data_IF_200570388492
#
_entry.id   IF_200570388492
#
_cell.length_a   1.000
_cell.length_b   1.000
_cell.length_c   1.000
_cell.angle_alpha   90.00
_cell.angle_beta   90.00
_cell.angle_gamma   90.00
#
_symmetry.space_group_name_H-M   'P 1'
#
loop_
_entity.id
_entity.type
_entity.pdbx_description
1 polymer ?
#
# COMPACT_ATOMS: atom_id res chain seq x y z
N UNK A 1 21.84 -15.76 19.65
CA UNK A 1 21.14 -14.84 17.98
C UNK A 1 21.56 -16.72 17.19
N UNK A 2 20.19 -17.33 16.70
CA UNK A 2 20.48 -18.40 15.85
C UNK A 2 20.76 -18.09 14.63
N UNK A 3 21.65 -18.22 13.68
CA UNK A 3 22.30 -18.06 12.46
C UNK A 3 21.48 -18.86 11.72
N UNK A 4 21.39 -18.66 10.43
CA UNK A 4 21.23 -19.55 9.36
C UNK A 4 22.74 -19.74 8.90
N UNK A 5 22.81 -21.03 8.51
CA UNK A 5 24.30 -21.51 7.72
C UNK A 5 24.12 -22.83 6.93
N UNK A 6 23.70 -23.58 5.88
CA UNK A 6 23.87 -24.55 4.99
C UNK A 6 24.44 -24.50 3.60
N UNK A 7 25.99 -25.12 3.35
CA UNK A 7 26.54 -25.20 2.53
C UNK A 7 26.45 -26.56 1.76
N UNK A 8 26.60 -27.44 0.55
CA UNK A 8 26.34 -28.19 0.13
C UNK A 8 26.79 -28.37 -0.67
N UNK A 9 27.89 -29.84 -0.89
CA UNK A 9 29.07 -30.21 -2.28
C UNK A 9 28.83 -31.74 -2.48
N UNK A 10 28.80 -31.56 -3.41
CA UNK A 10 29.18 -33.55 -3.97
C UNK A 10 30.07 -33.83 -3.91
N UNK A 11 29.86 -35.11 -3.65
CA UNK A 11 31.04 -35.82 -3.14
C UNK A 11 31.81 -37.13 -4.28
N UNK A 12 32.57 -36.96 -5.08
CA UNK A 12 33.07 -37.97 -6.05
C UNK A 12 34.55 -38.58 -5.32
N UNK A 13 35.09 -39.50 -5.41
CA UNK A 13 36.28 -40.15 -5.56
C UNK A 13 36.99 -39.78 -6.91
N UNK A 14 36.39 -39.39 -7.97
CA UNK A 14 36.70 -38.98 -9.05
C UNK A 14 37.55 -37.18 -9.35
N UNK A 15 37.08 -36.29 -8.62
CA UNK A 15 36.74 -35.18 -8.25
C UNK A 15 37.78 -34.28 -7.03
N UNK A 16 38.16 -35.47 -6.38
CA UNK A 16 39.35 -35.30 -4.89
C UNK A 16 38.60 -36.18 -3.73
N UNK A 17 38.79 -35.73 -2.45
CA UNK A 17 38.48 -37.08 -1.62
C UNK A 17 37.26 -37.61 -1.57
N UNK A 18 37.43 -39.00 -1.51
CA UNK A 18 36.71 -39.98 -1.47
C UNK A 18 35.51 -40.34 -0.41
N UNK A 19 34.45 -40.87 -0.43
CA UNK A 19 33.64 -40.54 0.67
C UNK A 19 33.96 -40.90 2.65
N UNK A 20 34.68 -42.09 1.92
CA UNK A 20 35.82 -43.15 3.20
C UNK A 20 36.68 -42.05 3.81
N UNK A 21 37.13 -41.06 3.20
CA UNK A 21 38.02 -39.99 3.51
C UNK A 21 37.13 -38.99 4.54
N UNK A 22 35.87 -38.57 3.71
CA UNK A 22 34.90 -37.75 4.58
C UNK A 22 34.17 -38.03 5.57
N UNK A 23 34.28 -39.10 5.91
CA UNK A 23 33.76 -39.91 6.91
C UNK A 23 34.43 -40.32 8.06
N UNK A 24 35.88 -40.45 7.42
CA UNK A 24 36.99 -40.23 8.51
C UNK A 24 36.83 -38.90 9.21
N UNK A 25 37.16 -38.21 8.63
CA UNK A 25 37.37 -36.62 9.01
C UNK A 25 36.63 -36.14 9.43
N UNK A 26 34.65 -36.43 9.21
CA UNK A 26 34.06 -35.91 9.61
C UNK A 26 33.98 -36.52 11.01
N UNK A 27 34.01 -37.88 11.23
CA UNK A 27 33.64 -38.60 12.39
C UNK A 27 34.71 -38.54 13.69
N UNK A 28 35.96 -38.51 13.01
CA UNK A 28 36.91 -38.46 14.26
C UNK A 28 37.77 -40.11 13.58
N UNK A 29 37.13 -41.01 13.07
CA UNK A 29 37.30 -42.20 13.30
C UNK A 29 38.53 -42.48 12.12
N UNK A 30 39.52 -43.70 12.71
CA UNK A 30 40.33 -44.40 11.58
C UNK A 30 39.55 -45.43 10.31
N UNK A 31 39.86 -45.07 9.29
CA UNK A 31 39.17 -45.80 8.17
C UNK A 31 40.16 -45.98 7.27
N UNK A 32 40.03 -47.61 6.94
CA UNK A 32 40.73 -47.77 5.13
C UNK A 32 39.71 -47.82 4.71
N UNK A 33 40.38 -47.16 3.28
CA UNK A 33 40.07 -46.76 1.93
C UNK A 33 40.01 -47.95 1.14
N UNK A 34 39.12 -48.94 0.45
CA UNK A 34 39.37 -50.41 0.45
C UNK A 34 40.01 -50.20 -0.89
N UNK A 35 39.74 -48.98 -1.80
CA UNK A 35 40.29 -48.62 -3.06
C UNK A 35 41.36 -48.29 -3.43
N UNK A 36 42.37 -47.81 -2.21
CA UNK A 36 43.34 -47.53 -2.25
C UNK A 36 44.71 -48.03 -1.01
N UNK A 37 43.87 -48.65 -0.20
CA UNK A 37 44.32 -49.70 1.04
C UNK A 37 45.14 -48.42 2.21
N UNK A 38 44.66 -46.94 2.11
CA UNK A 38 45.09 -45.98 2.70
C UNK A 38 44.20 -45.97 3.85
N UNK A 39 45.08 -45.80 5.08
CA UNK A 39 44.66 -45.32 6.10
C UNK A 39 44.21 -43.98 6.53
N UNK A 40 43.07 -44.04 6.67
CA UNK A 40 42.11 -42.63 7.02
C UNK A 40 42.19 -42.02 8.23
N UNK A 41 43.31 -41.19 8.60
CA UNK A 41 43.14 -41.23 10.43
C UNK A 41 43.43 -39.47 10.02
N UNK A 42 42.42 -38.68 10.87
CA UNK A 42 42.78 -37.01 10.95
C UNK A 42 42.66 -36.75 12.32
N UNK A 43 43.32 -35.72 12.53
CA UNK A 43 43.59 -35.18 13.44
C UNK A 43 42.39 -33.90 14.00
N UNK A 44 42.35 -33.51 15.37
CA UNK A 44 40.92 -32.82 15.97
C UNK A 44 39.80 -33.95 16.08
N UNK A 45 40.34 -34.70 16.31
CA UNK A 45 38.95 -35.80 16.92
C UNK A 45 38.07 -35.16 18.27
N UNK A 46 39.15 -34.22 18.75
CA UNK A 46 38.39 -33.78 20.39
C UNK A 46 37.17 -33.03 19.85
N UNK A 47 37.50 -32.14 18.73
CA UNK A 47 36.00 -31.12 18.25
C UNK A 47 34.65 -31.79 17.72
N UNK A 48 35.10 -33.39 17.88
CA UNK A 48 33.66 -33.81 17.50
C UNK A 48 33.14 -34.33 19.24
N UNK A 49 31.72 -33.44 18.96
CA UNK A 49 31.06 -33.83 19.95
C UNK A 49 29.99 -35.07 20.11
N UNK A 50 29.47 -35.11 18.48
CA UNK A 50 28.89 -36.70 18.52
C UNK A 50 28.69 -36.85 17.36
N UNK A 51 28.30 -38.36 16.97
CA UNK A 51 28.68 -39.28 15.49
C UNK A 51 27.34 -40.06 15.32
N UNK A 52 27.07 -40.17 14.52
CA UNK A 52 26.59 -41.48 14.14
C UNK A 52 25.60 -41.85 12.79
N UNK A 53 25.17 -42.96 12.21
CA UNK A 53 24.38 -43.37 11.07
C UNK A 53 23.18 -43.00 10.98
N UNK A 54 22.07 -42.99 10.41
CA UNK A 54 20.95 -42.90 10.01
C UNK A 54 20.18 -43.69 8.86
N UNK A 55 20.10 -44.80 8.67
CA UNK A 55 20.33 -45.68 8.07
C UNK A 55 18.45 -46.12 7.33
N UNK A 56 18.05 -46.57 6.36
CA UNK A 56 17.35 -46.62 6.02
C UNK A 56 16.21 -48.10 6.60
N UNK A 57 14.93 -48.43 6.68
CA UNK A 57 14.42 -49.32 7.67
C UNK A 57 14.45 -50.96 6.97
N UNK A 58 14.88 -51.64 7.60
CA UNK A 58 15.66 -53.11 7.46
C UNK A 58 16.90 -52.67 6.73
N UNK A 59 17.86 -52.26 6.71
CA UNK A 59 18.84 -52.62 6.71
C UNK A 59 19.98 -52.40 8.16
N UNK A 60 20.96 -54.12 7.84
CA UNK A 60 21.13 -54.43 8.83
C UNK A 60 22.71 -53.81 9.45
N UNK A 61 22.62 -53.91 10.94
CA UNK A 61 23.35 -52.46 11.48
C UNK A 61 24.87 -53.13 10.73
N UNK A 62 25.85 -52.14 10.02
CA UNK A 62 26.92 -51.84 9.48
C UNK A 62 27.45 -50.47 10.02
N UNK A 63 29.12 -50.83 9.92
CA UNK A 63 29.94 -50.15 10.38
C UNK A 63 29.95 -49.11 9.27
N UNK A 64 30.89 -47.77 9.42
CA UNK A 64 30.91 -46.53 9.03
C UNK A 64 31.87 -46.90 7.76
N UNK A 65 33.06 -47.12 7.98
CA UNK A 65 33.63 -48.08 6.75
C UNK A 65 33.22 -48.87 5.42
N UNK A 66 32.84 -50.13 6.12
CA UNK A 66 32.02 -50.71 5.56
C UNK A 66 30.51 -50.15 4.55
N UNK A 67 30.16 -48.87 4.88
CA UNK A 67 28.83 -48.26 4.55
C UNK A 67 29.96 -47.79 3.40
N UNK A 68 30.64 -46.83 3.75
CA UNK A 68 31.06 -45.82 2.18
C UNK A 68 32.10 -46.69 1.59
N UNK A 69 33.09 -47.52 2.12
CA UNK A 69 33.71 -48.68 1.14
C UNK A 69 32.28 -49.18 0.09
N UNK A 70 31.36 -49.63 0.65
CA UNK A 70 30.34 -50.39 0.09
C UNK A 70 29.94 -49.39 -1.31
N UNK A 71 29.31 -47.96 -0.88
CA UNK A 71 28.84 -46.69 -1.30
C UNK A 71 30.27 -46.64 -2.57
N UNK A 72 30.94 -46.34 -2.46
CA UNK A 72 32.25 -45.86 -3.55
C UNK A 72 32.62 -47.47 -4.18
N UNK A 73 32.43 -48.99 -4.09
CA UNK A 73 31.84 -50.04 -4.87
C UNK A 73 30.91 -49.93 -5.82
N UNK A 74 29.99 -49.59 -5.75
CA UNK A 74 28.88 -49.41 -5.84
C UNK A 74 28.96 -48.27 -7.36
N UNK A 75 29.71 -46.88 -6.65
CA UNK A 75 29.79 -45.90 -7.50
C UNK A 75 30.51 -46.66 -8.74
N UNK A 76 31.63 -47.68 -8.32
CA UNK A 76 32.60 -47.97 -9.45
C UNK A 76 32.02 -48.89 -10.75
N UNK A 77 30.99 -50.07 -9.56
CA UNK A 77 30.29 -50.62 -10.73
C UNK A 77 29.42 -50.01 -11.32
N UNK A 78 29.05 -48.82 -10.81
CA UNK A 78 27.86 -48.34 -11.70
C UNK A 78 28.61 -47.23 -13.00
N UNK A 79 30.06 -46.88 -12.85
CA UNK A 79 30.33 -46.62 -14.43
C UNK A 79 31.52 -45.19 -13.70
N UNK A 80 31.35 -45.34 -12.79
CA UNK A 80 32.66 -43.87 -11.56
C UNK A 80 32.32 -42.81 -12.61
N UNK A 81 33.65 -42.20 -12.16
CA UNK A 81 33.84 -40.89 -13.04
C UNK A 81 33.17 -39.87 -12.37
N UNK A 82 32.68 -39.10 -12.91
CA UNK A 82 31.71 -37.95 -12.15
C UNK A 82 31.14 -38.15 -11.63
N UNK A 83 30.35 -39.10 -11.56
CA UNK A 83 29.21 -39.76 -10.64
C UNK A 83 29.12 -39.16 -9.00
N UNK A 84 28.17 -39.04 -8.24
CA UNK A 84 29.00 -38.61 -6.91
C UNK A 84 28.53 -39.69 -5.80
N UNK A 85 29.55 -40.36 -5.21
CA UNK A 85 28.73 -41.28 -4.16
C UNK A 85 27.97 -40.30 -2.89
N UNK A 86 28.01 -39.67 -2.93
CA UNK A 86 27.57 -38.90 -2.02
C UNK A 86 27.48 -37.50 -1.69
N UNK A 87 26.29 -36.73 -1.18
CA UNK A 87 26.35 -35.51 -1.19
C UNK A 87 26.29 -35.02 0.36
N UNK A 88 27.10 -34.27 0.40
CA UNK A 88 27.86 -33.24 1.78
C UNK A 88 27.20 -32.18 2.31
N UNK A 89 26.19 -32.49 3.13
CA UNK A 89 25.72 -31.20 3.82
C UNK A 89 26.42 -30.36 5.21
N UNK A 90 26.40 -29.47 5.27
CA UNK A 90 27.62 -28.72 6.50
C UNK A 90 26.30 -27.46 6.63
N UNK A 91 26.04 -27.46 8.05
CA UNK A 91 24.88 -26.58 8.69
C UNK A 91 25.42 -26.55 9.89
N UNK A 92 24.78 -25.21 10.10
CA UNK A 92 25.46 -24.24 11.75
C UNK A 92 23.80 -24.83 12.68
N UNK A 93 24.57 -25.18 14.10
CA UNK A 93 23.26 -26.07 14.93
C UNK A 93 23.09 -24.59 15.94
N UNK A 94 21.94 -23.64 16.07
CA UNK A 94 21.55 -23.25 17.10
C UNK A 94 21.76 -23.61 18.31
N UNK A 95 22.91 -22.79 18.70
CA UNK A 95 23.27 -22.29 20.36
C UNK A 95 22.08 -22.49 21.14
N UNK A 96 21.83 -21.68 21.29
CA UNK A 96 20.19 -21.63 22.29
C UNK A 96 19.70 -23.39 22.46
N UNK A 97 20.05 -24.49 21.91
CA UNK A 97 19.72 -25.81 21.88
C UNK A 97 20.42 -26.03 22.64
N UNK A 98 20.54 -27.60 23.49
CA UNK A 98 20.83 -28.45 24.18
C UNK A 98 21.29 -29.29 23.32
N UNK A 99 22.15 -30.23 24.24
CA UNK A 99 23.21 -30.93 23.11
C UNK A 99 22.19 -32.27 22.25
N UNK A 100 20.79 -32.49 23.39
CA UNK A 100 20.14 -33.16 22.72
C UNK A 100 18.65 -32.68 21.54
N UNK A 101 18.43 -31.43 21.71
CA UNK A 101 17.50 -30.54 20.55
C UNK A 101 18.39 -30.72 19.65
N UNK A 102 20.22 -30.14 19.43
CA UNK A 102 20.86 -30.15 18.53
C UNK A 102 20.93 -31.68 17.72
N UNK A 103 20.98 -32.93 18.23
CA UNK A 103 20.86 -34.17 17.83
C UNK A 103 19.45 -34.60 17.33
N UNK A 104 18.01 -34.36 17.62
CA UNK A 104 17.50 -33.83 17.33
C UNK A 104 17.12 -33.58 15.79
N UNK A 105 17.63 -31.63 15.74
CA UNK A 105 17.58 -31.36 14.48
C UNK A 105 18.24 -32.04 13.04
N UNK A 106 19.42 -32.79 13.49
CA UNK A 106 20.62 -33.61 12.83
C UNK A 106 19.51 -34.88 12.48
N UNK A 107 18.93 -35.52 13.06
CA UNK A 107 18.11 -36.79 13.19
C UNK A 107 17.11 -36.18 12.12
N UNK A 108 16.42 -35.24 12.58
CA UNK A 108 14.89 -34.90 11.33
C UNK A 108 15.66 -34.58 10.02
N UNK A 109 16.74 -34.05 9.99
CA UNK A 109 17.38 -33.37 8.61
C UNK A 109 18.10 -34.96 7.90
N UNK A 110 18.21 -35.63 8.63
CA UNK A 110 18.37 -37.16 8.28
C UNK A 110 16.90 -37.75 7.34
N UNK A 111 16.32 -37.73 8.62
CA UNK A 111 14.63 -38.06 8.27
C UNK A 111 14.48 -37.51 6.53
N UNK A 112 14.51 -36.60 6.24
CA UNK A 112 14.41 -36.08 4.61
C UNK A 112 14.63 -36.86 3.74
N UNK A 113 15.74 -38.05 4.14
CA UNK A 113 16.21 -39.02 3.19
C UNK A 113 15.61 -40.53 3.56
N UNK A 114 14.69 -40.65 3.73
CA UNK A 114 14.15 -42.03 3.90
C UNK A 114 15.13 -43.23 3.31
N UNK A 115 15.04 -43.15 2.22
CA UNK A 115 15.53 -44.33 1.29
C UNK A 115 17.47 -44.28 1.32
N UNK A 116 17.92 -43.14 1.99
CA UNK A 116 19.61 -42.77 1.61
C UNK A 116 20.03 -43.38 3.12
N UNK A 117 21.17 -43.74 3.01
CA UNK A 117 22.39 -43.55 4.62
C UNK A 117 23.05 -42.27 4.45
N UNK A 118 22.41 -42.19 5.65
CA UNK A 118 22.96 -40.65 6.11
C UNK A 118 23.98 -41.08 7.71
N UNK A 119 25.16 -40.48 7.01
CA UNK A 119 26.55 -40.51 8.04
C UNK A 119 26.68 -38.60 8.58
N UNK A 120 26.48 -38.49 9.89
CA UNK A 120 26.53 -37.47 10.38
C UNK A 120 27.74 -37.31 11.83
N UNK A 121 27.90 -36.33 12.03
CA UNK A 121 28.87 -36.07 13.15
C UNK A 121 28.34 -34.26 13.56
N UNK A 122 28.17 -33.98 14.83
CA UNK A 122 28.01 -32.58 15.35
C UNK A 122 29.58 -32.46 15.86
N UNK A 123 29.92 -31.13 15.42
CA UNK A 123 31.52 -30.45 15.93
C UNK A 123 31.30 -29.64 16.79
N UNK A 124 31.93 -29.08 17.41
CA UNK A 124 32.41 -27.82 18.34
C UNK A 124 33.53 -27.51 18.20
N UNK A 125 33.82 -25.95 18.39
CA UNK A 125 35.20 -25.74 18.51
C UNK A 125 35.60 -25.42 20.12
N UNK A 126 35.44 -26.45 20.89
CA UNK A 126 35.74 -26.69 22.25
C UNK A 126 35.35 -25.07 23.47
N UNK A 127 34.78 -24.17 22.61
CA UNK A 127 34.40 -22.64 23.26
C UNK A 127 32.78 -22.75 23.28
N UNK A 128 32.12 -23.77 22.87
CA UNK A 128 30.57 -23.58 22.53
C UNK A 128 29.94 -22.50 21.78
N UNK A 129 30.90 -21.91 20.72
CA UNK A 129 30.31 -20.45 20.13
C UNK A 129 30.18 -21.02 18.89
N UNK A 130 30.60 -22.45 18.37
CA UNK A 130 30.22 -22.50 16.58
C UNK A 130 29.60 -24.27 16.81
N UNK A 131 28.89 -24.47 17.34
CA UNK A 131 27.87 -26.00 17.18
C UNK A 131 27.43 -25.99 15.25
N UNK A 132 28.20 -26.97 14.89
CA UNK A 132 27.64 -27.08 13.77
C UNK A 132 27.61 -28.72 12.59
N UNK A 133 26.81 -29.00 12.27
CA UNK A 133 26.64 -30.31 11.34
C UNK A 133 27.74 -31.13 10.34
N UNK A 134 27.86 -31.83 10.03
CA UNK A 134 28.14 -32.76 8.99
C UNK A 134 27.62 -33.96 8.46
N UNK A 135 26.75 -33.69 7.52
CA UNK A 135 26.62 -35.21 6.98
C UNK A 135 26.67 -35.09 5.66
N UNK A 136 26.83 -36.75 5.43
CA UNK A 136 27.22 -37.14 4.15
C UNK A 136 25.80 -38.04 3.97
N UNK A 137 25.44 -37.68 2.83
CA UNK A 137 23.80 -38.66 2.20
C UNK A 137 24.55 -39.59 1.17
N UNK A 138 24.13 -40.52 0.94
CA UNK A 138 24.37 -41.19 -0.23
C UNK A 138 23.85 -40.96 -1.61
N UNK A 139 24.82 -41.03 -2.10
CA UNK A 139 23.85 -40.39 -4.09
C UNK A 139 22.98 -42.30 -4.08
N UNK A 140 23.29 -43.06 -4.06
CA UNK A 140 22.78 -44.61 -4.30
C UNK A 140 21.55 -44.49 -2.75
N UNK A 141 20.21 -44.86 -3.40
CA UNK A 141 19.47 -45.52 -1.99
C UNK A 141 20.10 -46.86 -1.71
N UNK A 142 19.70 -47.62 -0.25
CA UNK A 142 20.66 -47.96 0.60
C UNK A 142 19.21 -48.87 0.77
N UNK A 143 19.37 -50.35 0.82
CA UNK A 143 18.46 -51.31 1.17
C UNK A 143 19.44 -52.31 1.94
N UNK A 144 18.32 -53.57 2.57
CA UNK A 144 19.00 -54.74 3.12
C UNK A 144 20.03 -55.48 2.40
N UNK A 145 20.05 -55.46 0.83
CA UNK A 145 20.86 -55.96 0.00
C UNK A 145 21.99 -55.10 -0.68
N UNK A 146 21.69 -54.06 0.39
CA UNK A 146 23.37 -52.60 -0.12
C UNK A 146 22.56 -51.54 -1.15
N UNK A 147 23.46 -50.95 -2.02
CA UNK A 147 23.52 -49.66 -2.52
C UNK A 147 22.31 -50.40 -3.94
N UNK A 148 21.29 -49.84 -4.16
CA UNK A 148 20.89 -49.54 -5.39
C UNK A 148 21.89 -49.32 -6.45
N UNK A 149 21.91 -49.86 -7.20
CA UNK A 149 22.41 -49.20 -8.79
C UNK A 149 21.32 -48.19 -9.50
N UNK A 150 21.82 -47.13 -9.93
CA UNK A 150 20.67 -46.86 -10.80
C UNK A 150 20.55 -47.43 -12.40
N UNK A 151 19.38 -47.48 -12.93
CA UNK A 151 19.35 -48.34 -14.26
C UNK A 151 20.08 -47.25 -15.18
N UNK A 152 19.50 -47.82 -16.06
CA UNK A 152 20.46 -47.51 -17.65
C UNK A 152 19.80 -45.85 -17.79
N UNK A 153 18.61 -45.51 -17.64
CA UNK A 153 17.73 -44.79 -18.03
C UNK A 153 18.23 -43.81 -16.92
N UNK A 154 18.17 -44.23 -15.54
CA UNK A 154 18.68 -43.28 -14.06
C UNK A 154 19.87 -42.33 -14.60
N UNK A 155 20.98 -43.08 -14.70
CA UNK A 155 22.33 -43.08 -15.16
C UNK A 155 22.52 -41.56 -16.10
N UNK A 156 22.11 -40.71 -15.37
CA UNK A 156 22.63 -39.29 -16.36
C UNK A 156 22.66 -39.01 -17.80
N UNK A 157 21.62 -39.32 -18.29
CA UNK A 157 21.76 -38.96 -19.83
C UNK A 157 21.86 -37.51 -19.52
N UNK A 158 23.08 -36.96 -20.37
CA UNK A 158 22.54 -35.53 -20.21
C UNK A 158 22.15 -34.86 -21.22
N UNK A 159 21.17 -33.73 -21.69
CA UNK A 159 20.62 -33.31 -22.75
C UNK A 159 20.89 -32.46 -22.80
N UNK A 160 21.82 -32.09 -24.07
CA UNK A 160 21.57 -30.92 -24.10
C UNK A 160 20.30 -29.46 -24.99
N UNK A 161 19.90 -28.62 -24.25
CA UNK A 161 19.57 -27.90 -25.13
C UNK A 161 19.75 -27.43 -26.86
N UNK A 162 19.65 -28.00 -27.49
CA UNK A 162 19.98 -27.43 -28.80
C UNK A 162 18.40 -26.61 -29.64
N UNK A 163 19.56 -26.26 -30.79
CA UNK A 163 18.33 -25.27 -32.37
C UNK A 163 18.81 -26.07 -33.40
N UNK A 164 17.71 -26.42 -33.55
CA UNK A 164 17.92 -26.51 -35.47
C UNK A 164 17.88 -25.37 -36.38
N UNK A 165 18.41 -25.37 -37.93
CA UNK A 165 18.11 -24.50 -38.61
C UNK A 165 17.12 -23.35 -38.62
N UNK A 166 15.85 -24.17 -38.98
CA UNK A 166 14.44 -23.45 -38.83
C UNK A 166 14.34 -22.78 -36.97
N UNK A 167 15.27 -22.89 -36.21
CA UNK A 167 15.50 -22.33 -35.20
C UNK A 167 14.70 -22.87 -33.83
N UNK A 168 13.83 -24.11 -34.25
CA UNK A 168 12.93 -25.12 -33.40
C UNK A 168 14.13 -25.30 -32.31
N UNK A 169 13.86 -25.26 -31.00
CA UNK A 169 14.49 -26.22 -29.90
C UNK A 169 13.64 -26.80 -29.56
N UNK A 170 14.78 -28.24 -29.01
CA UNK A 170 14.68 -28.94 -28.57
C UNK A 170 15.67 -29.96 -27.29
N UNK A 171 15.64 -30.50 -26.53
CA UNK A 171 16.04 -31.26 -25.57
C UNK A 171 16.49 -32.24 -26.59
N UNK A 172 17.92 -32.53 -26.95
CA UNK A 172 18.43 -33.59 -27.36
C UNK A 172 19.56 -34.19 -25.88
N UNK A 173 19.32 -35.73 -26.51
CA UNK A 173 20.11 -36.57 -25.41
C UNK A 173 21.63 -36.30 -25.65
N UNK A 174 22.61 -36.48 -25.01
CA UNK A 174 24.31 -36.51 -25.46
C UNK A 174 24.53 -37.83 -25.90
N UNK A 175 23.57 -38.55 -25.75
CA UNK A 175 24.20 -39.94 -26.70
C UNK A 175 23.53 -39.95 -28.03
N UNK A 176 22.71 -39.19 -28.45
CA UNK A 176 22.07 -38.67 -29.30
C UNK A 176 22.44 -37.74 -30.28
N UNK A 177 23.53 -37.06 -29.19
CA UNK A 177 23.99 -35.67 -30.27
C UNK A 177 24.71 -36.03 -31.43
N UNK A 178 25.22 -37.39 -31.73
CA UNK A 178 26.32 -37.30 -32.94
C UNK A 178 24.81 -37.23 -34.23
N UNK A 179 24.08 -38.54 -33.85
CA UNK A 179 23.31 -38.50 -35.00
C UNK A 179 22.39 -36.90 -35.39
N UNK A 180 21.57 -36.43 -33.77
CA UNK A 180 21.48 -35.45 -34.33
C UNK A 180 21.97 -34.06 -34.82
N UNK A 181 23.33 -34.04 -34.19
CA UNK A 181 24.26 -32.68 -35.14
C UNK A 181 24.52 -33.45 -36.88
N UNK A 182 24.62 -34.27 -37.09
CA UNK A 182 24.39 -34.71 -38.70
C UNK A 182 22.94 -34.34 -38.88
N UNK A 183 22.24 -34.20 -38.42
CA UNK A 183 20.36 -33.84 -38.71
C UNK A 183 20.45 -32.25 -38.87
N UNK A 184 21.12 -31.47 -38.66
CA UNK A 184 21.67 -30.20 -38.87
C UNK A 184 21.42 -29.42 -37.06
N UNK A 185 21.25 -30.27 -36.36
CA UNK A 185 20.79 -29.87 -34.79
C UNK A 185 22.47 -28.93 -34.47
N UNK A 186 22.07 -27.93 -33.54
CA UNK A 186 23.36 -27.37 -33.02
C UNK A 186 23.14 -26.91 -31.42
N UNK A 187 24.01 -26.96 -30.42
CA UNK A 187 24.27 -27.06 -29.39
C UNK A 187 23.96 -25.51 -28.73
N UNK A 188 23.37 -25.19 -27.89
CA UNK A 188 22.70 -23.68 -27.73
C UNK A 188 24.04 -23.41 -26.19
N UNK A 189 24.28 -22.24 -26.12
CA UNK A 189 25.50 -21.66 -24.85
C UNK A 189 25.01 -20.17 -24.22
N UNK A 190 25.32 -20.72 -22.73
CA UNK A 190 24.90 -19.11 -22.39
C UNK A 190 25.65 -17.92 -22.07
N UNK A 191 25.48 -17.06 -22.88
CA UNK A 191 26.19 -15.29 -23.04
C UNK A 191 26.91 -14.76 -21.86
N UNK A 192 28.07 -13.86 -22.33
CA UNK A 192 27.91 -13.19 -20.78
C UNK A 192 26.56 -11.82 -20.56
N UNK A 193 26.19 -11.70 -21.37
CA UNK A 193 25.63 -10.83 -22.01
C UNK A 193 23.89 -11.33 -21.95
N UNK A 194 23.97 -12.51 -21.24
CA UNK A 194 22.28 -13.38 -20.85
C UNK A 194 21.81 -13.58 -21.72
N UNK A 195 22.15 -13.91 -22.95
CA UNK A 195 21.58 -14.78 -24.23
C UNK A 195 21.81 -15.96 -24.11
N UNK A 196 21.15 -16.83 -25.37
CA UNK A 196 21.18 -18.48 -25.35
C UNK A 196 21.40 -18.05 -26.67
N UNK A 197 22.37 -18.70 -27.42
CA UNK A 197 22.81 -18.61 -28.59
C UNK A 197 23.64 -19.78 -29.50
N UNK A 198 23.59 -20.70 -30.24
CA UNK A 198 24.19 -21.44 -30.90
C UNK A 198 25.79 -20.66 -31.24
N UNK A 199 26.49 -21.35 -31.59
CA UNK A 199 27.84 -20.96 -31.86
C UNK A 199 28.07 -20.18 -33.40
N UNK A 200 27.34 -20.76 -34.32
CA UNK A 200 26.89 -20.13 -35.66
C UNK A 200 26.64 -18.47 -35.75
N UNK A 201 25.15 -18.64 -34.43
CA UNK A 201 24.60 -17.77 -34.43
C UNK A 201 25.74 -16.05 -33.34
N UNK A 202 26.09 -16.66 -32.47
CA UNK A 202 27.50 -15.83 -31.86
C UNK A 202 27.72 -15.57 -32.69
N UNK A 203 28.82 -16.47 -33.97
CA UNK A 203 29.61 -15.86 -33.82
C UNK A 203 29.17 -14.66 -35.64
N UNK A 204 27.96 -14.99 -36.05
CA UNK A 204 27.40 -14.33 -36.76
C UNK A 204 27.38 -12.81 -36.21
N UNK A 205 27.16 -12.64 -34.62
CA UNK A 205 27.15 -11.27 -34.23
C UNK A 205 28.41 -10.68 -33.82
N UNK A 206 29.11 -11.69 -33.99
CA UNK A 206 31.06 -11.33 -33.91
C UNK A 206 31.24 -11.57 -32.01
N UNK A 207 30.37 -12.56 -31.45
CA UNK A 207 30.48 -13.18 -30.58
C UNK A 207 31.51 -14.64 -30.84
N UNK A 208 32.78 -15.11 -29.73
CA UNK A 208 33.10 -15.90 -29.67
C UNK A 208 33.36 -16.55 -28.27
N UNK A 209 34.08 -17.99 -28.49
CA UNK A 209 34.20 -19.00 -27.10
C UNK A 209 34.45 -18.21 -25.84
N UNK A 210 35.27 -17.16 -25.62
CA UNK A 210 35.33 -16.45 -24.73
C UNK A 210 34.55 -15.46 -24.27
N UNK A 211 33.15 -15.37 -24.66
CA UNK A 211 32.27 -14.84 -24.40
C UNK A 211 31.16 -15.46 -23.68
N UNK A 212 31.15 -17.08 -23.97
CA UNK A 212 30.22 -17.59 -22.71
C UNK A 212 30.40 -17.47 -21.32
N UNK A 213 29.60 -17.94 -20.81
CA UNK A 213 29.82 -18.20 -19.24
C UNK A 213 30.02 -18.93 -18.85
N UNK A 214 30.54 -20.75 -19.83
CA UNK A 214 30.78 -21.67 -19.80
C UNK A 214 31.52 -22.40 -20.98
N UNK A 215 32.26 -23.43 -20.97
CA UNK A 215 32.76 -24.38 -22.01
C UNK A 215 31.27 -25.60 -22.26
N UNK A 216 30.53 -25.34 -20.81
CA UNK A 216 29.85 -26.30 -21.63
C UNK A 216 28.39 -25.85 -22.22
N UNK A 217 27.22 -26.55 -22.79
CA UNK A 217 26.40 -26.01 -23.60
C UNK A 217 25.17 -25.80 -21.97
N UNK A 218 23.76 -25.51 -22.74
CA UNK A 218 23.00 -25.65 -21.82
C UNK A 218 22.48 -27.04 -21.52
N UNK A 219 22.67 -27.33 -20.37
CA UNK A 219 22.07 -28.86 -20.00
C UNK A 219 20.66 -28.85 -19.22
N UNK A 220 19.98 -29.87 -20.17
CA UNK A 220 18.49 -29.99 -19.64
C UNK A 220 18.57 -31.05 -18.79
N UNK A 221 17.31 -30.85 -17.69
CA UNK A 221 17.08 -32.23 -16.87
C UNK A 221 16.06 -33.10 -17.37
N UNK A 222 16.01 -34.30 -17.72
CA UNK A 222 15.67 -35.61 -18.04
C UNK A 222 14.35 -35.61 -18.00
N UNK A 223 13.55 -35.15 -16.71
CA UNK A 223 12.23 -35.43 -16.17
C UNK A 223 11.53 -33.96 -16.63
N UNK A 224 12.06 -32.74 -16.24
CA UNK A 224 11.29 -31.41 -16.10
C UNK A 224 11.33 -30.97 -17.91
N UNK A 225 12.46 -31.20 -18.42
CA UNK A 225 12.35 -30.05 -19.67
C UNK A 225 12.73 -28.69 -19.36
N UNK A 226 13.44 -28.95 -18.35
CA UNK A 226 14.01 -27.35 -17.24
C UNK A 226 15.69 -27.12 -17.97
N UNK A 227 16.29 -26.45 -17.44
CA UNK A 227 17.46 -26.46 -17.27
C UNK A 227 18.33 -27.04 -16.05
N UNK A 228 19.21 -27.87 -16.25
CA UNK A 228 19.50 -29.12 -15.05
C UNK A 228 19.97 -27.87 -13.98
N UNK A 229 20.73 -26.56 -13.97
CA UNK A 229 21.16 -26.21 -13.17
C UNK A 229 19.79 -25.08 -12.08
N UNK A 230 18.57 -25.17 -12.77
CA UNK A 230 17.24 -24.60 -12.32
C UNK A 230 16.62 -25.41 -11.45
N UNK A 231 16.46 -26.61 -12.03
CA UNK A 231 16.11 -27.50 -10.97
C UNK A 231 16.91 -28.23 -9.76
N UNK A 232 18.37 -27.86 -9.79
CA UNK A 232 19.18 -28.18 -8.91
C UNK A 232 19.40 -27.07 -7.69
N UNK A 233 19.05 -25.56 -8.40
CA UNK A 233 18.84 -24.54 -7.71
C UNK A 233 17.43 -24.66 -7.00
N UNK A 234 16.49 -25.17 -7.23
CA UNK A 234 15.32 -25.57 -6.54
C UNK A 234 15.42 -26.66 -5.27
N UNK A 235 15.73 -27.47 -5.78
CA UNK A 235 16.02 -28.38 -4.96
C UNK A 235 16.74 -28.03 -3.83
N UNK A 236 17.88 -27.20 -3.86
CA UNK A 236 18.50 -26.78 -2.78
C UNK A 236 17.71 -25.65 -2.16
N UNK A 237 17.16 -25.26 -2.98
CA UNK A 237 16.70 -24.22 -2.01
C UNK A 237 15.61 -24.49 -1.12
N UNK A 238 15.20 -25.82 -1.69
CA UNK A 238 14.09 -26.56 -0.66
C UNK A 238 14.87 -27.29 0.26
N UNK A 239 15.84 -27.90 0.27
CA UNK A 239 16.69 -28.37 1.30
C UNK A 239 17.05 -27.22 2.63
N UNK A 240 17.73 -26.10 1.80
CA UNK A 240 17.44 -24.82 2.67
C UNK A 240 16.07 -24.50 3.82
N UNK A 241 15.29 -25.01 3.16
CA UNK A 241 13.91 -24.17 4.05
C UNK A 241 13.57 -25.32 4.69
N UNK A 242 13.68 -26.57 4.44
CA UNK A 242 13.69 -27.60 5.46
C UNK A 242 14.10 -27.45 6.33
N UNK A 243 15.45 -27.25 6.02
CA UNK A 243 16.39 -27.29 7.37
C UNK A 243 16.12 -25.92 8.26
N UNK A 244 15.41 -24.47 8.14
CA UNK A 244 14.80 -23.68 8.56
C UNK A 244 13.99 -24.01 9.50
N UNK A 245 13.02 -24.89 8.72
CA UNK A 245 11.75 -25.14 9.24
C UNK A 245 11.88 -26.44 10.43
N UNK A 246 13.01 -27.04 10.19
CA UNK A 246 13.42 -28.12 11.60
C UNK A 246 13.62 -27.39 12.83
N UNK A 247 15.05 -26.31 12.59
CA UNK A 247 15.37 -25.37 13.24
C UNK A 247 14.89 -24.68 14.15
N UNK A 248 13.77 -24.36 13.16
CA UNK A 248 12.85 -23.22 14.07
C UNK A 248 11.18 -23.92 14.69
N UNK A 249 11.41 -25.08 14.47
CA UNK A 249 10.55 -26.57 15.47
C UNK A 249 11.13 -26.34 16.42
N UNK A 250 12.35 -26.64 16.54
CA UNK A 250 13.31 -27.17 17.63
C UNK A 250 13.34 -26.00 18.26
N UNK A 251 13.67 -24.67 17.72
CA UNK A 251 14.05 -23.51 18.63
C UNK A 251 12.77 -23.05 19.41
N UNK A 252 11.48 -23.34 18.59
CA UNK A 252 10.37 -22.86 19.03
C UNK A 252 9.54 -23.87 20.31
N UNK A 253 10.14 -25.59 20.37
CA UNK A 253 10.00 -26.52 21.27
C UNK A 253 11.29 -26.06 22.52
N UNK A 254 12.13 -25.73 22.35
CA UNK A 254 12.95 -25.07 23.55
C UNK A 254 12.63 -23.81 24.32
N UNK A 255 12.22 -22.98 23.29
CA UNK A 255 11.55 -21.78 24.06
C UNK A 255 10.27 -21.45 24.70
N UNK A 256 9.43 -22.53 24.43
CA UNK A 256 8.14 -23.04 25.18
C UNK A 256 8.49 -24.15 26.06
N UNK A 257 9.61 -24.90 26.52
CA UNK A 257 9.49 -25.76 27.44
C UNK A 257 10.45 -24.52 28.76
N UNK A 258 11.77 -23.76 28.05
CA UNK A 258 12.53 -23.09 29.16
C UNK A 258 11.87 -21.68 29.43
N UNK A 259 10.83 -21.14 29.07
CA UNK A 259 10.28 -20.03 28.69
C UNK A 259 10.96 -19.01 28.34
N UNK A 260 11.55 -19.03 27.08
CA UNK A 260 12.80 -18.08 26.65
C UNK A 260 12.08 -17.38 25.46
N UNK A 261 12.12 -16.68 24.57
CA UNK A 261 11.83 -16.03 23.46
C UNK A 261 12.40 -16.86 22.40
N UNK A 262 11.42 -17.23 21.85
CA UNK A 262 11.43 -18.10 20.33
C UNK A 262 12.01 -17.33 19.28
N UNK A 263 13.86 -17.99 19.25
CA UNK A 263 14.39 -17.49 17.92
C UNK A 263 14.34 -17.82 16.58
N UNK A 264 14.33 -17.46 15.75
CA UNK A 264 13.91 -17.99 14.16
C UNK A 264 15.08 -17.25 12.50
N UNK A 265 15.11 -18.39 11.98
CA UNK A 265 15.98 -18.05 11.46
C UNK A 265 15.38 -18.18 10.11
N UNK A 266 16.33 -17.42 8.97
CA UNK A 266 15.07 -17.27 7.79
C UNK A 266 16.46 -17.90 6.29
N UNK A 267 15.96 -18.52 5.86
CA UNK A 267 17.07 -19.22 4.84
C UNK A 267 17.11 -18.25 3.07
N UNK A 268 16.18 -17.62 3.20
CA UNK A 268 16.22 -16.65 2.32
C UNK A 268 17.72 -16.02 2.16
N UNK A 269 18.15 -14.92 0.97
CA UNK A 269 19.04 -14.14 1.08
C UNK A 269 18.64 -12.82 1.76
N UNK A 270 19.49 -11.78 2.08
CA UNK A 270 18.96 -10.09 2.38
C UNK A 270 18.30 -9.68 1.32
N UNK A 271 18.42 -10.62 0.01
CA UNK A 271 17.53 -9.28 -0.76
C UNK A 271 16.80 -9.68 -1.12
N UNK A 272 16.22 -11.31 -0.94
CA UNK A 272 14.57 -11.80 -0.81
C UNK A 272 13.70 -11.51 0.04
N UNK A 273 14.87 -11.78 0.97
CA UNK A 273 14.09 -10.40 2.93
C UNK A 273 13.59 -9.24 2.37
N UNK A 274 14.11 -8.52 1.38
CA UNK A 274 14.15 -6.99 1.34
C UNK A 274 14.96 -6.45 1.95
N UNK A 275 16.38 -6.93 2.29
CA UNK A 275 16.97 -6.18 3.72
C UNK A 275 18.13 -5.38 2.70
N UNK A 276 18.85 -4.27 2.72
CA UNK A 276 19.86 -3.94 2.18
C UNK A 276 20.86 -4.38 2.87
N UNK A 277 21.16 -4.32 3.75
CA UNK A 277 22.31 -5.01 4.56
C UNK A 277 23.07 -6.48 3.57
N UNK A 278 24.48 -5.97 4.17
CA UNK A 278 25.62 -6.39 3.42
C UNK A 278 25.77 -7.76 4.26
N UNK A 279 25.72 -9.04 3.68
CA UNK A 279 26.30 -10.10 4.06
C UNK A 279 27.70 -10.22 4.76
N UNK A 280 28.12 -10.47 5.74
CA UNK A 280 29.12 -11.05 6.26
C UNK A 280 30.10 -11.84 5.10
N UNK A 281 31.42 -12.16 5.45
CA UNK A 281 32.07 -13.10 4.63
C UNK A 281 32.78 -14.53 5.42
N UNK A 282 32.75 -15.32 5.32
CA UNK A 282 33.71 -16.36 5.60
C UNK A 282 35.34 -16.68 6.21
N UNK A 283 35.53 -16.31 7.68
CA UNK A 283 36.64 -15.43 7.99
C UNK A 283 37.67 -16.80 7.44
N UNK A 284 37.44 -17.86 7.36
CA UNK A 284 38.40 -19.14 7.89
C UNK A 284 39.13 -19.32 8.89
N UNK A 285 39.90 -20.15 9.05
CA UNK A 285 41.13 -20.32 10.09
C UNK A 285 41.98 -19.50 10.79
N UNK A 286 42.32 -19.44 12.07
CA UNK A 286 43.21 -17.90 12.66
C UNK A 286 44.17 -18.93 11.89
N UNK A 287 45.55 -17.92 11.37
CA UNK A 287 46.52 -18.09 10.76
C UNK A 287 46.29 -18.33 9.47
N UNK A 288 45.01 -18.47 8.73
CA UNK A 288 45.30 -18.33 7.35
C UNK A 288 45.60 -17.27 6.36
N UNK A 289 46.30 -16.89 5.30
CA UNK A 289 46.26 -16.39 4.68
C UNK A 289 44.67 -15.12 4.33
N UNK A 290 44.87 -14.13 4.64
CA UNK A 290 43.80 -12.93 4.35
C UNK A 290 42.60 -12.92 5.13
N UNK A 291 43.00 -13.82 6.73
CA UNK A 291 42.15 -13.93 7.79
C UNK A 291 42.40 -12.76 8.08
N UNK A 292 42.60 -12.03 8.77
CA UNK A 292 42.92 -10.40 8.94
C UNK A 292 42.05 -9.25 8.80
N UNK A 293 42.36 -9.68 7.43
CA UNK A 293 41.82 -9.03 6.19
C UNK A 293 40.48 -9.33 5.96
N UNK A 294 39.61 -10.00 5.90
CA UNK A 294 38.05 -10.56 6.25
C UNK A 294 37.66 -10.36 7.56
N UNK A 295 38.52 -10.47 8.82
CA UNK A 295 37.75 -9.94 10.15
C UNK A 295 37.79 -8.71 9.93
N UNK A 296 38.44 -8.06 9.46
CA UNK A 296 38.56 -6.28 9.77
C UNK A 296 37.54 -6.04 8.42
N UNK A 297 36.89 -6.72 7.10
CA UNK A 297 36.16 -6.43 6.73
C UNK A 297 34.52 -6.71 7.07
N UNK A 298 34.52 -7.90 7.85
CA UNK A 298 33.56 -7.98 8.82
C UNK A 298 32.69 -6.93 9.88
N UNK A 299 34.20 -6.67 10.57
CA UNK A 299 33.66 -5.39 11.39
C UNK A 299 33.27 -4.43 10.45
N UNK A 300 33.81 -4.23 9.10
CA UNK A 300 33.13 -2.44 9.05
C UNK A 300 31.77 -2.96 7.81
N UNK A 301 31.24 -4.25 7.71
CA UNK A 301 30.24 -4.58 7.52
C UNK A 301 29.02 -4.82 7.95
N UNK A 302 29.44 -4.81 9.77
CA UNK A 302 28.42 -5.28 10.85
C UNK A 302 28.01 -3.43 11.36
N UNK A 303 29.62 -2.56 11.19
CA UNK A 303 29.30 -1.04 11.59
C UNK A 303 28.43 -0.61 10.04
N UNK A 304 28.83 -1.14 9.24
CA UNK A 304 27.51 -0.37 8.31
C UNK A 304 26.09 -0.88 8.41
N UNK A 305 26.02 -2.18 8.36
CA UNK A 305 24.57 -2.97 9.14
C UNK A 305 24.10 -2.27 10.28
N UNK A 306 24.69 -1.69 10.74
CA UNK A 306 24.24 -1.13 12.08
C UNK A 306 24.05 0.56 11.67
N UNK A 307 24.48 1.47 11.00
CA UNK A 307 24.19 2.76 11.08
C UNK A 307 22.91 2.50 9.68
N UNK A 308 22.76 1.72 8.83
CA UNK A 308 21.86 1.04 8.02
C UNK A 308 20.03 0.98 8.79
N UNK A 309 20.51 0.32 10.18
CA UNK A 309 18.81 0.17 10.75
C UNK A 309 19.22 1.04 11.48
N UNK A 310 19.68 1.76 11.90
CA UNK A 310 19.59 3.04 12.60
C UNK A 310 18.67 4.32 11.96
N UNK A 311 19.44 4.41 11.00
CA UNK A 311 18.53 4.98 9.66
C UNK A 311 17.33 4.62 9.10
N UNK A 312 17.25 3.89 9.01
CA UNK A 312 15.67 2.70 8.59
C UNK A 312 14.83 2.96 9.70
N UNK A 313 15.36 2.79 11.12
CA UNK A 313 14.98 3.28 12.43
C UNK A 313 14.07 4.50 13.19
N UNK A 314 15.04 5.67 12.35
CA UNK A 314 14.62 6.65 12.41
C UNK A 314 13.53 7.43 11.38
N UNK A 315 14.03 7.01 10.55
CA UNK A 315 12.99 7.18 9.30
C UNK A 315 11.93 6.74 9.20
N UNK A 316 11.70 5.64 9.76
CA UNK A 316 10.14 4.71 10.42
C UNK A 316 9.70 5.70 11.32
N UNK A 317 10.04 6.25 11.87
CA UNK A 317 9.76 7.24 13.58
C UNK A 317 9.48 8.52 12.59
N UNK A 318 9.95 8.84 12.05
CA UNK A 318 10.29 10.12 11.05
C UNK A 318 8.56 10.35 10.39
N UNK A 319 8.47 9.05 9.66
CA UNK A 319 7.17 8.50 8.76
C UNK A 319 6.11 8.60 9.76
N UNK A 320 6.12 7.95 10.77
CA UNK A 320 4.73 8.04 12.00
C UNK A 320 4.85 9.39 12.58
N UNK A 321 5.68 10.21 12.63
CA UNK A 321 5.09 11.33 13.47
C UNK A 321 4.90 12.49 12.11
N UNK A 322 5.47 12.18 10.79
CA UNK A 322 4.66 12.25 9.45
C UNK A 322 3.34 12.18 9.45
N UNK A 323 2.57 11.00 9.72
CA UNK A 323 1.53 10.37 9.51
C UNK A 323 0.40 11.12 10.64
N UNK A 324 0.96 11.18 11.84
CA UNK A 324 0.46 11.67 13.03
C UNK A 324 -0.09 13.04 12.41
N UNK A 325 1.14 14.12 12.32
CA UNK A 325 0.67 15.38 11.96
C UNK A 325 -0.14 15.50 10.60
N UNK A 326 -0.27 14.78 10.00
CA UNK A 326 -1.39 14.58 8.74
C UNK A 326 -2.61 14.47 9.42
N UNK A 327 -2.99 13.78 10.65
CA UNK A 327 -3.77 13.38 11.04
C UNK A 327 -4.51 14.61 11.67
N UNK A 328 -3.26 15.48 12.72
CA UNK A 328 -3.59 16.49 13.42
C UNK A 328 -4.36 17.61 12.74
N UNK A 329 -3.48 17.75 11.43
CA UNK A 329 -3.87 18.75 10.09
C UNK A 329 -5.42 18.35 9.72
N UNK A 330 -5.79 17.82 9.38
CA UNK A 330 -7.32 17.00 8.89
C UNK A 330 -7.83 16.99 9.95
N UNK A 331 -7.81 16.95 11.47
CA UNK A 331 -8.52 17.88 12.58
C UNK A 331 -9.07 19.10 12.74
N UNK A 332 -7.60 20.00 12.67
CA UNK A 332 -7.82 21.44 12.47
C UNK A 332 -8.49 21.45 11.14
N UNK A 333 -8.06 21.73 9.82
CA UNK A 333 -9.03 21.76 8.95
C UNK A 333 -10.82 21.60 9.26
N UNK A 334 -10.95 20.47 9.71
CA UNK A 334 -12.63 19.83 10.08
C UNK A 334 -12.73 20.92 11.12
N UNK A 335 -11.86 21.17 12.14
CA UNK A 335 -12.62 22.39 13.22
C UNK A 335 -12.83 23.58 12.51
N UNK A 336 -12.16 24.41 11.65
CA UNK A 336 -12.10 25.05 11.05
C UNK A 336 -12.78 25.29 10.40
N UNK A 337 -13.35 24.05 9.33
CA UNK A 337 -14.49 24.40 8.73
C UNK A 337 -15.87 23.94 9.54
N UNK A 338 -15.89 23.85 10.93
CA UNK A 338 -16.93 23.95 11.51
C UNK A 338 -17.37 25.21 12.14
N UNK A 339 -16.09 25.94 12.22
CA UNK A 339 -16.13 27.56 13.13
C UNK A 339 -16.30 28.21 11.55
N UNK A 340 -16.20 28.23 10.90
CA UNK A 340 -16.50 28.95 9.42
C UNK A 340 -18.39 28.49 9.05
N UNK A 341 -18.34 27.63 8.99
CA UNK A 341 -20.07 27.18 8.89
C UNK A 341 -21.07 28.01 10.24
N UNK A 342 -20.63 27.87 11.56
CA UNK A 342 -21.03 28.07 12.40
C UNK A 342 -21.12 30.04 12.37
N UNK A 343 -19.96 30.83 11.78
CA UNK A 343 -19.71 32.25 11.26
C UNK A 343 -21.32 32.43 10.25
N UNK A 344 -20.84 31.94 9.49
CA UNK A 344 -21.88 31.94 8.31
C UNK A 344 -23.67 32.04 8.86
N UNK A 345 -23.39 30.67 9.41
CA UNK A 345 -24.92 31.15 10.41
C UNK A 345 -25.51 31.89 11.21
N UNK A 346 -24.12 32.40 11.87
CA UNK A 346 -24.49 33.42 12.64
C UNK A 346 -24.55 34.83 11.49
N UNK A 347 -24.10 35.00 10.92
CA UNK A 347 -24.09 36.27 10.09
C UNK A 347 -25.65 36.30 9.37
N UNK A 348 -25.57 34.90 9.00
CA UNK A 348 -27.27 34.90 8.06
C UNK A 348 -28.69 34.82 9.10
N UNK A 349 -28.26 34.36 10.52
CA UNK A 349 -29.35 34.67 11.40
C UNK A 349 -29.36 36.14 12.08
N UNK A 350 -28.35 37.12 12.00
CA UNK A 350 -28.29 38.61 12.36
C UNK A 350 -29.16 39.21 11.13
N UNK A 351 -28.49 39.00 9.72
CA UNK A 351 -29.44 39.58 8.51
C UNK A 351 -30.88 39.36 8.16
N UNK A 352 -31.47 38.00 8.85
CA UNK A 352 -32.93 37.51 8.57
C UNK A 352 -33.27 37.94 10.25
N UNK A 353 -32.66 38.58 11.26
CA UNK A 353 -33.18 38.89 12.29
C UNK A 353 -33.63 40.37 12.20
N UNK A 354 -32.35 41.28 11.22
CA UNK A 354 -32.58 42.69 11.02
C UNK A 354 -33.96 42.80 10.29
N UNK A 355 -33.80 42.07 9.12
CA UNK A 355 -34.78 42.12 8.05
C UNK A 355 -36.29 42.30 8.95
N UNK A 356 -36.69 40.92 9.87
CA UNK A 356 -38.13 41.02 10.26
C UNK A 356 -38.16 42.09 11.11
N UNK A 357 -37.34 42.68 11.68
CA UNK A 357 -37.47 44.00 12.75
C UNK A 357 -37.67 45.10 11.81
N UNK A 358 -37.05 45.30 10.84
CA UNK A 358 -37.01 46.51 9.36
C UNK A 358 -38.86 46.10 9.06
N UNK A 359 -38.83 44.62 9.12
CA UNK A 359 -40.04 44.34 8.50
C UNK A 359 -41.69 44.70 9.46
N UNK A 360 -41.12 44.14 10.99
CA UNK A 360 -42.11 45.04 11.79
C UNK A 360 -42.34 46.44 12.08
N UNK A 361 -41.81 47.15 12.38
CA UNK A 361 -41.34 48.51 11.74
C UNK A 361 -42.20 49.38 11.04
N UNK A 362 -41.86 48.39 9.58
CA UNK A 362 -42.62 49.20 8.20
C UNK A 362 -44.02 48.48 8.39
N UNK A 363 -44.64 47.48 9.13
CA UNK A 363 -46.39 47.30 9.45
C UNK A 363 -46.64 47.92 10.18
N UNK A 364 -46.07 48.49 11.33
CA UNK A 364 -46.55 49.16 12.17
C UNK A 364 -46.63 50.69 11.79
N UNK A 365 -45.31 51.28 11.30
CA UNK A 365 -45.81 52.49 10.58
C UNK A 365 -46.63 52.55 9.91
N UNK A 366 -47.25 51.50 8.94
CA UNK A 366 -48.08 51.51 7.90
C UNK A 366 -49.55 51.46 8.45
N UNK A 367 -49.69 50.68 9.40
CA UNK A 367 -50.87 50.83 10.03
C UNK A 367 -50.91 51.77 11.31
N UNK A 368 -50.21 53.10 11.34
CA UNK A 368 -50.37 54.28 11.85
C UNK A 368 -50.38 55.14 10.94
N UNK A 369 -50.31 55.31 9.90
CA UNK A 369 -50.86 55.76 8.72
C UNK A 369 -52.18 55.44 8.42
N UNK A 370 -52.36 54.19 8.31
CA UNK A 370 -53.68 53.94 8.01
C UNK A 370 -55.26 54.14 8.88
N UNK A 371 -54.36 54.50 10.33
CA UNK A 371 -54.86 55.02 11.56
C UNK A 371 -55.12 56.39 11.29
N UNK A 372 -54.24 57.50 10.84
CA UNK A 372 -54.68 58.54 10.61
C UNK A 372 -55.35 59.06 9.16
N UNK A 373 -54.92 58.23 8.58
CA UNK A 373 -56.01 58.25 7.01
C UNK A 373 -57.72 58.22 7.79
N UNK A 374 -57.36 56.62 8.51
CA UNK A 374 -59.03 56.84 9.08
C UNK A 374 -59.69 58.14 9.55
N UNK A 375 -58.63 58.52 10.41
CA UNK A 375 -59.70 59.59 11.38
C UNK A 375 -59.67 61.06 10.48
N UNK A 376 -58.71 61.05 9.82
CA UNK A 376 -59.12 62.49 8.80
C UNK A 376 -60.03 61.97 7.34
N UNK A 377 -60.17 61.22 7.42
CA UNK A 377 -61.40 60.62 6.24
C UNK A 377 -63.33 60.77 7.63
N UNK A 378 -62.90 60.12 8.80
CA UNK A 378 -64.03 60.53 9.71
C UNK A 378 -64.18 62.00 9.92
N UNK A 379 -63.46 62.52 10.39
CA UNK A 379 -62.90 64.32 10.48
C UNK A 379 -63.91 64.91 9.46
N UNK A 380 -63.58 64.80 8.24
CA UNK A 380 -63.97 65.28 6.48
C UNK A 380 -65.42 64.76 6.49
N UNK A 381 -65.91 63.94 7.26
CA UNK A 381 -67.08 63.48 7.14
C UNK A 381 -67.79 64.18 8.02
N UNK A 382 -67.40 64.50 9.08
CA UNK A 382 -68.10 65.40 10.00
C UNK A 382 -68.42 66.79 9.85
N UNK A 383 -67.55 67.24 9.25
CA UNK A 383 -67.19 68.72 8.62
C UNK A 383 -68.62 69.11 7.54
N UNK A 384 -68.93 67.55 6.45
CA UNK A 384 -69.60 68.02 5.58
C UNK A 384 -71.52 67.89 6.27
N UNK A 385 -71.00 66.73 7.51
CA UNK A 385 -72.87 66.71 8.04
C UNK A 385 -73.36 68.20 8.97
N UNK A 386 -72.30 68.69 9.07
CA UNK A 386 -72.24 70.13 9.89
C UNK A 386 -72.86 71.06 9.20
N UNK A 387 -72.01 71.68 8.10
CA UNK A 387 -72.44 72.01 6.86
C UNK A 387 -73.62 72.01 6.36
N UNK A 388 -74.74 71.10 6.00
CA UNK A 388 -75.39 70.42 5.52
C UNK A 388 -76.82 70.75 6.83
N UNK A 389 -76.43 70.48 8.14
CA UNK A 389 -77.56 71.28 8.86
C UNK A 389 -77.43 72.79 9.16
N UNK A 390 -76.49 73.26 8.51
CA UNK A 390 -76.61 74.76 9.24
C UNK A 390 -77.04 75.30 7.86
N UNK A 391 -77.03 74.90 6.46
CA UNK A 391 -78.39 75.12 5.56
C UNK A 391 -79.32 74.68 5.19
N UNK A 392 -80.02 73.59 5.76
CA UNK A 392 -81.07 73.46 6.79
C UNK A 392 -81.55 74.08 7.63
N UNK A 393 -80.85 74.99 8.62
CA UNK A 393 -81.88 75.96 9.38
C UNK A 393 -81.60 77.04 9.11
N UNK A 394 -80.62 78.02 7.89
CA UNK A 394 -80.89 78.94 7.53
C UNK A 394 -82.21 78.93 6.53
N UNK A 395 -82.07 77.64 5.69
CA UNK A 395 -83.56 77.59 4.88
C UNK A 395 -84.64 77.51 5.37
N UNK A 396 -85.17 77.07 6.78
CA UNK A 396 -86.21 77.31 7.21
C UNK A 396 -86.59 78.84 8.01
N UNK A 397 -85.66 79.31 8.57
CA UNK A 397 -85.19 80.97 9.09
C UNK A 397 -86.13 81.86 7.86
N UNK A 398 -85.69 81.01 6.26
CA UNK A 398 -85.93 82.80 5.57
C UNK A 398 -87.41 81.84 5.12
N UNK A 399 -88.02 80.84 5.41
CA UNK A 399 -89.32 80.22 4.65
C UNK A 399 -90.58 80.95 5.82
N UNK A 400 -89.83 81.32 6.87
CA UNK A 400 -90.58 81.99 8.36
C UNK A 400 -90.50 83.30 7.99
N UNK A 401 -89.47 84.19 7.15
CA UNK A 401 -89.19 85.58 7.40
C UNK A 401 -90.17 85.55 6.06
N UNK A 402 -90.25 85.05 5.18
CA UNK A 402 -90.92 85.47 4.22
C UNK A 402 -92.59 84.93 4.27
N UNK A 403 -92.91 84.38 5.08
CA UNK A 403 -94.67 84.30 5.56
C UNK A 403 -94.78 85.21 6.71
N UNK A 404 -93.84 85.93 7.31
CA UNK A 404 -94.16 87.31 8.06
C UNK A 404 -94.30 87.93 7.18
N UNK A 405 -93.37 88.59 6.23
CA UNK A 405 -93.26 89.47 5.22
C UNK A 405 -94.61 89.37 4.11
N UNK A 406 -95.31 87.87 3.67
CA UNK A 406 -96.97 88.15 3.21
C UNK A 406 -98.00 87.99 4.13
N UNK A 407 -97.82 88.27 5.56
CA UNK A 407 -98.71 88.21 6.37
C UNK A 407 -98.96 90.26 6.66
N UNK A 408 -97.82 90.53 6.91
CA UNK A 408 -98.10 92.61 6.90
C UNK A 408 -98.09 93.03 5.69
N UNK A 409 -97.93 92.19 4.18
CA UNK A 409 -98.52 92.90 3.03
C UNK A 409 -99.95 93.25 2.85
N UNK A 410 -100.43 92.22 3.70
CA UNK A 410 -102.37 92.21 3.60
C UNK A 410 -103.06 92.56 4.31
N UNK A 411 -102.27 93.99 5.24
CA UNK A 411 -103.18 94.42 6.07
C UNK A 411 -102.70 95.82 6.66
N UNK A 412 -103.46 96.90 5.60
CA UNK A 412 -103.07 98.51 5.21
C UNK A 412 -103.35 99.11 6.52
N UNK A 413 -101.96 99.43 7.20
CA UNK A 413 -101.56 100.46 8.06
C UNK A 413 -100.02 101.22 7.67
N UNK A 414 -99.55 102.42 7.52
CA UNK A 414 -98.58 103.33 8.12
C UNK A 414 -96.96 102.56 7.46
N UNK A 415 -96.80 103.35 6.28
CA UNK A 415 -95.93 104.29 7.15
C UNK A 415 -94.31 104.21 7.48
N UNK A 416 -93.80 102.87 7.07
CA UNK A 416 -92.35 102.77 7.33
C UNK A 416 -91.73 101.80 6.23
N UNK A 417 -91.53 102.60 5.17
CA UNK A 417 -91.05 101.80 3.58
C UNK A 417 -89.45 102.34 3.17
N UNK A 418 -88.71 102.18 3.94
CA UNK A 418 -87.42 102.50 3.61
C UNK A 418 -86.46 101.85 3.74
N UNK A 419 -86.11 100.98 4.37
CA UNK A 419 -85.07 99.92 4.81
C UNK A 419 -85.22 98.63 4.66
N UNK A 420 -86.64 98.23 4.52
CA UNK A 420 -86.90 96.91 4.05
C UNK A 420 -86.32 96.31 2.68
N UNK A 421 -86.51 97.69 1.70
CA UNK A 421 -85.99 97.55 0.12
C UNK A 421 -84.54 97.34 -0.10
N UNK A 422 -83.87 97.59 0.91
CA UNK A 422 -82.29 97.46 0.75
C UNK A 422 -81.72 96.24 1.56
N UNK A 423 -82.40 95.57 2.16
CA UNK A 423 -82.10 94.14 2.70
C UNK A 423 -82.53 93.25 1.84
N UNK A 424 -83.44 93.45 1.27
CA UNK A 424 -84.29 92.85 -0.33
C UNK A 424 -83.11 92.61 -0.88
N UNK A 425 -82.40 94.01 -1.43
CA UNK A 425 -81.16 93.73 -2.77
C UNK A 425 -80.53 93.32 -1.73
N UNK A 426 -79.73 93.03 -0.76
CA UNK A 426 -78.78 92.24 -0.31
C UNK A 426 -78.71 90.93 -0.31
N UNK A 427 -80.00 90.43 -0.03
CA UNK A 427 -80.69 88.88 0.19
C UNK A 427 -80.10 88.26 -1.16
N UNK A 428 -80.79 89.50 -2.74
CA UNK A 428 -80.39 88.33 -3.87
C UNK A 428 -78.92 88.55 -4.13
N UNK A 429 -78.17 89.40 -3.60
CA UNK A 429 -77.30 89.41 -4.07
C UNK A 429 -76.40 88.08 -3.63
N UNK A 430 -76.38 87.84 -2.42
CA UNK A 430 -76.37 86.89 -1.33
C UNK A 430 -76.75 84.95 -2.13
N UNK A 431 -77.99 85.17 -2.39
CA UNK A 431 -78.45 83.69 -3.28
C UNK A 431 -78.05 83.88 -4.45
N UNK A 432 -77.21 84.85 -5.19
CA UNK A 432 -76.79 84.10 -5.94
C UNK A 432 -75.39 83.90 -6.20
N UNK A 433 -74.68 84.28 -4.70
CA UNK A 433 -72.85 83.81 -4.58
C UNK A 433 -73.61 81.85 -4.26
N UNK A 434 -74.57 81.65 -3.02
CA UNK A 434 -74.48 80.94 -2.78
C UNK A 434 -75.10 79.63 -3.87
N UNK A 435 -75.53 79.99 -4.57
CA UNK A 435 -75.78 79.52 -6.17
C UNK A 435 -74.56 78.95 -7.09
N UNK A 436 -73.47 79.59 -6.77
CA UNK A 436 -72.45 79.29 -7.62
C UNK A 436 -71.49 78.83 -6.76
N UNK A 437 -71.78 78.64 -5.34
CA UNK A 437 -71.20 77.74 -4.79
C UNK A 437 -71.41 76.14 -4.55
N UNK A 438 -73.01 76.35 -4.17
CA UNK A 438 -73.12 74.83 -4.81
C UNK A 438 -73.29 74.04 -6.20
N UNK A 439 -72.91 74.90 -7.17
CA UNK A 439 -72.38 74.24 -8.46
C UNK A 439 -70.99 73.89 -8.70
N UNK A 440 -70.16 74.89 -7.60
CA UNK A 440 -68.44 74.50 -7.51
C UNK A 440 -68.81 72.86 -6.63
N UNK A 441 -69.39 72.47 -5.34
CA UNK A 441 -69.49 71.70 -4.71
C UNK A 441 -69.68 70.40 -5.29
N UNK A 442 -70.78 70.82 -6.49
CA UNK A 442 -71.51 69.26 -6.83
C UNK A 442 -71.10 68.73 -8.02
N UNK A 443 -69.46 70.10 -8.57
CA UNK A 443 -68.24 69.49 -9.76
C UNK A 443 -69.22 69.15 -11.34
N UNK A 444 -70.13 70.18 -11.26
CA UNK A 444 -70.82 70.66 -12.60
C UNK A 444 -70.09 71.49 -13.27
N UNK A 445 -69.16 72.36 -13.01
CA UNK A 445 -68.17 73.45 -14.05
C UNK A 445 -67.24 72.35 -14.84
N UNK A 446 -68.10 72.41 -15.94
CA UNK A 446 -67.35 71.98 -17.26
C UNK A 446 -66.66 72.83 -17.89
N UNK A 447 -65.62 73.35 -17.32
CA UNK A 447 -64.19 73.78 -18.12
C UNK A 447 -62.70 73.70 -17.65
N UNK A 448 -61.71 73.96 -18.86
CA UNK A 448 -61.01 72.72 -18.79
C UNK A 448 -59.67 72.50 -17.93
N UNK A 449 -58.77 71.97 -17.32
CA UNK A 449 -57.49 71.95 -16.71
C UNK A 449 -57.02 72.06 -17.80
N UNK A 450 -55.56 73.50 -17.49
CA UNK A 450 -54.67 73.83 -17.82
C UNK A 450 -53.55 73.45 -17.35
N UNK A 451 -52.09 73.29 -18.06
CA UNK A 451 -50.90 72.49 -18.05
C UNK A 451 -49.57 73.30 -17.52
N UNK A 452 -48.67 71.92 -17.10
CA UNK A 452 -47.50 71.95 -16.93
C UNK A 452 -46.18 73.39 -16.92
N UNK A 453 -45.53 73.14 -16.62
CA UNK A 453 -44.02 73.10 -16.98
C UNK A 453 -42.86 72.76 -16.62
N UNK A 454 -41.58 72.57 -17.30
CA UNK A 454 -40.78 71.09 -17.06
C UNK A 454 -39.40 71.90 -16.26
N UNK A 455 -38.25 70.35 -16.23
CA UNK A 455 -37.22 70.50 -16.01
C UNK A 455 -36.00 71.13 -15.95
N UNK A 456 -34.96 70.84 -15.75
CA UNK A 456 -33.79 70.04 -15.91
C UNK A 456 -32.18 70.24 -15.42
N UNK A 457 -31.71 68.61 -15.90
CA UNK A 457 -30.59 68.97 -15.68
C UNK A 457 -29.83 67.58 -15.40
N UNK A 458 -29.09 66.29 -15.94
CA UNK A 458 -27.97 66.25 -16.30
C UNK A 458 -26.88 65.69 -15.27
N UNK A 459 -25.91 64.57 -15.22
CA UNK A 459 -25.32 63.96 -16.53
C UNK A 459 -25.02 62.66 -16.39
N UNK A 460 -25.35 61.69 -17.61
CA UNK A 460 -24.27 60.34 -17.91
C UNK A 460 -22.75 60.92 -18.50
N UNK A 461 -21.87 59.87 -18.27
CA UNK A 461 -21.60 58.79 -19.62
C UNK A 461 -21.31 57.54 -19.53
N UNK A 462 -22.03 56.76 -20.04
CA UNK A 462 -21.72 55.77 -21.14
C UNK A 462 -20.72 54.79 -20.97
N UNK A 463 -21.36 53.76 -20.94
CA UNK A 463 -20.23 51.92 -21.30
C UNK A 463 -19.86 52.16 -22.84
N UNK A 464 -18.80 51.17 -22.88
CA UNK A 464 -18.75 50.08 -24.31
C UNK A 464 -17.93 49.58 -23.48
N UNK A 465 -18.03 48.15 -24.21
CA UNK A 465 -18.34 47.32 -24.78
C UNK A 465 -17.93 45.66 -24.38
N UNK A 466 -18.59 45.01 -24.75
CA UNK A 466 -18.06 43.51 -24.61
C UNK A 466 -18.08 42.80 -26.24
N UNK A 467 -16.47 42.02 -25.98
CA UNK A 467 -16.83 41.04 -26.80
C UNK A 467 -14.86 40.30 -26.98
N UNK A 468 -14.42 39.11 -26.70
CA UNK A 468 -14.28 37.79 -27.20
C UNK A 468 -14.27 36.94 -26.41
#
# INVERSE_FOLDING_TARGET
MAIFHLNYRGCSPATGAGAVRKAAYQSGQALVEDRTGQLCDYARKERVVEEGLSLPGGVPPIGRGELWNGAERAWAEGGGGNELVALRYEFALPIELDAAGRRACVRDFCGMFPAKACDWAIHDDGRGGNPHAHVLVSALDLNAQGFIQRTKGEKGQCWYLCQDAHGQQAPIRATDWKAAKADGWEKIYNFKDGRRLTMKQAKAEGLGTKDRTSKRPVQMHRISGQAARDVGSAELTAVRAAWAEIANRHLAAHAAATGTTAQVIDHRSNKDRGLDEQPTVHEGGTGLIGHADRVKLNKEIRDRNARLQALRAELQQEGAALEQLQREVAELERQRGRIEKAKRGRAQGRHRGALAKRRRVAMATAAAAADVKRRMAMAAADQVDTRAEMIAQLDEQIADLDQEMHHLQRGGTALMMSSNLIKATELAADRRRLADERARLAGEDTSPRKPEPPRPGQNRPRGHKPKH
#
